data_IF_120180835741
#
_entry.id   IF_120180835741
#
_cell.length_a   1.000
_cell.length_b   1.000
_cell.length_c   1.000
_cell.angle_alpha   90.00
_cell.angle_beta   90.00
_cell.angle_gamma   90.00
#
_symmetry.space_group_name_H-M   'P 1'
#
loop_
_entity.id
_entity.type
_entity.pdbx_description
1 polymer ?
#
# COMPACT_ATOMS: atom_id res chain seq x y z
N UNK A 1 6.10 6.08 9.11
CA UNK A 1 5.64 7.18 7.87
C UNK A 1 3.77 6.59 8.01
N UNK A 2 3.26 5.81 8.00
CA UNK A 2 1.55 5.87 8.08
C UNK A 2 1.04 5.04 9.17
N UNK A 3 1.72 4.88 10.34
CA UNK A 3 1.39 4.28 11.61
C UNK A 3 0.62 5.32 12.48
N UNK A 4 0.82 6.62 12.50
CA UNK A 4 0.02 7.35 12.90
C UNK A 4 -1.38 7.48 12.19
N UNK A 5 -2.07 7.49 11.20
CA UNK A 5 -3.08 7.32 10.26
C UNK A 5 -3.77 6.09 10.69
N UNK A 6 -2.97 5.17 10.97
CA UNK A 6 -3.36 3.85 11.05
C UNK A 6 -3.80 3.52 12.75
N UNK A 7 -3.32 3.98 13.61
CA UNK A 7 -3.54 3.37 14.89
C UNK A 7 -3.06 2.09 15.69
N UNK A 8 -1.89 1.80 14.66
CA UNK A 8 -1.71 0.61 14.87
C UNK A 8 -2.56 -0.54 14.43
N UNK A 9 -3.72 -0.32 13.98
CA UNK A 9 -4.61 -1.62 13.13
C UNK A 9 -3.58 -2.61 12.27
N UNK A 10 -3.32 -3.86 12.81
CA UNK A 10 -3.37 -4.47 12.32
C UNK A 10 -3.95 -5.43 11.23
N UNK A 11 -3.74 -6.21 10.13
CA UNK A 11 -4.39 -7.15 9.67
C UNK A 11 -4.97 -8.47 10.24
N UNK A 12 -6.36 -8.65 10.29
CA UNK A 12 -7.17 -9.57 11.18
C UNK A 12 -7.02 -10.78 10.11
N UNK A 13 -7.35 -12.17 10.89
CA UNK A 13 -7.42 -13.40 10.30
C UNK A 13 -8.53 -13.63 10.45
N UNK A 14 -9.35 -14.18 9.45
CA UNK A 14 -10.91 -14.65 9.52
C UNK A 14 -10.90 -16.07 9.84
N UNK A 15 -11.65 -16.55 10.25
CA UNK A 15 -12.35 -18.05 10.43
C UNK A 15 -12.17 -19.04 9.32
N UNK A 16 -11.31 -18.88 7.77
CA UNK A 16 -10.98 -19.55 7.34
C UNK A 16 -9.01 -19.38 7.00
N UNK A 17 -8.59 -18.75 8.10
CA UNK A 17 -7.26 -18.48 7.94
C UNK A 17 -6.76 -17.62 6.84
N UNK A 18 -7.52 -16.37 6.36
CA UNK A 18 -7.38 -15.57 5.28
C UNK A 18 -6.93 -14.43 5.90
N UNK A 19 -6.37 -13.65 5.74
CA UNK A 19 -5.98 -12.61 6.15
C UNK A 19 -6.51 -11.33 5.26
N UNK A 20 -6.99 -10.28 6.01
CA UNK A 20 -8.02 -8.97 5.85
C UNK A 20 -7.09 -8.07 6.27
N UNK A 21 -7.02 -7.18 4.86
CA UNK A 21 -6.21 -5.66 5.24
C UNK A 21 -6.73 -4.39 5.36
N UNK A 22 -6.17 -3.69 6.27
CA UNK A 22 -6.78 -2.10 5.45
C UNK A 22 -5.54 -1.82 4.91
N UNK A 23 -6.41 -0.92 3.87
CA UNK A 23 -5.33 -0.42 2.83
C UNK A 23 -5.49 1.20 2.77
N UNK A 24 -4.27 1.60 2.41
CA UNK A 24 -4.21 3.12 2.68
C UNK A 24 -4.99 3.89 1.05
N UNK A 25 -5.24 4.56 0.43
CA UNK A 25 -5.71 5.12 -0.78
C UNK A 25 -5.33 6.65 -0.58
N UNK A 26 -4.25 6.78 -1.68
CA UNK A 26 -3.84 8.19 -1.37
C UNK A 26 -4.10 8.66 -3.05
N UNK A 27 -4.87 10.04 -2.94
CA UNK A 27 -4.81 10.69 -3.63
C UNK A 27 -4.16 11.90 -4.13
N UNK A 28 -2.91 11.37 -4.93
CA UNK A 28 -1.78 12.37 -4.29
C UNK A 28 -1.63 13.78 -5.09
N UNK A 29 -3.05 14.28 -5.94
CA UNK A 29 -3.20 15.23 -6.56
C UNK A 29 -3.65 16.13 -5.71
N UNK A 30 -4.74 15.67 -4.71
CA UNK A 30 -5.40 16.88 -4.10
C UNK A 30 -4.48 16.23 -2.27
N UNK A 31 -3.55 15.43 -2.23
CA UNK A 31 -3.22 15.19 -1.15
C UNK A 31 -4.23 14.80 0.08
N UNK A 32 -4.88 14.10 -0.61
CA UNK A 32 -6.20 13.69 0.51
C UNK A 32 -6.08 11.71 0.08
N UNK A 33 -6.41 11.03 1.17
CA UNK A 33 -6.52 9.85 1.43
C UNK A 33 -8.06 9.41 2.08
N UNK A 34 -8.06 7.84 1.35
CA UNK A 34 -9.19 7.33 1.90
C UNK A 34 -8.61 5.72 2.66
N UNK A 35 -9.63 4.89 3.29
CA UNK A 35 -9.21 4.19 4.03
C UNK A 35 -10.45 2.78 3.72
N UNK A 36 -9.58 1.38 2.63
CA UNK A 36 -10.47 0.47 3.00
C UNK A 36 -10.50 -0.44 3.96
N UNK A 37 -10.93 -0.52 5.26
CA UNK A 37 -10.91 -0.74 6.09
C UNK A 37 -10.85 -2.45 6.48
N UNK A 38 -11.51 -3.14 5.46
CA UNK A 38 -11.62 -4.49 5.19
C UNK A 38 -11.69 -5.13 4.02
N UNK A 39 -10.05 -5.45 3.68
CA UNK A 39 -9.76 -5.80 2.29
C UNK A 39 -9.36 -7.22 2.01
N UNK A 40 -10.34 -8.33 1.99
CA UNK A 40 -10.04 -9.57 1.70
C UNK A 40 -8.13 -10.21 1.35
N UNK A 41 -7.51 -10.54 1.30
CA UNK A 41 -6.00 -10.53 0.73
C UNK A 41 -6.58 -11.56 -0.55
N UNK A 42 -7.65 -12.34 -0.47
CA UNK A 42 -7.99 -13.13 -1.59
C UNK A 42 -8.95 -12.46 -2.40
N UNK A 43 -9.32 -11.01 -2.17
CA UNK A 43 -10.11 -10.39 -3.24
C UNK A 43 -9.41 -9.60 -4.34
N UNK A 44 -9.88 -9.84 -5.65
CA UNK A 44 -9.26 -8.97 -6.82
C UNK A 44 -9.31 -7.77 -6.49
N UNK A 45 -8.01 -7.06 -6.58
CA UNK A 45 -8.26 -5.27 -6.32
C UNK A 45 -9.41 -4.44 -6.70
N UNK A 46 -10.19 -5.28 -8.28
CA UNK A 46 -10.96 -4.44 -9.02
C UNK A 46 -12.34 -4.18 -7.83
N UNK A 47 -12.73 -5.41 -7.63
CA UNK A 47 -13.61 -5.20 -6.46
C UNK A 47 -13.83 -4.27 -5.34
N UNK A 48 -12.95 -4.13 -4.98
CA UNK A 48 -12.90 -2.93 -4.09
C UNK A 48 -12.50 -1.27 -4.54
N UNK A 49 -12.34 -1.25 -5.94
CA UNK A 49 -12.32 -0.20 -6.67
C UNK A 49 -13.74 0.48 -7.03
N UNK A 50 -14.51 -1.12 -8.05
CA UNK A 50 -15.69 -0.72 -8.16
C UNK A 50 -16.58 -0.41 -7.47
N UNK A 51 -16.16 -0.74 -5.66
CA UNK A 51 -17.46 -0.45 -4.67
C UNK A 51 -16.68 1.41 -4.45
N UNK A 52 -15.44 1.15 -4.20
CA UNK A 52 -15.31 2.72 -3.66
C UNK A 52 -15.63 4.16 -4.76
N UNK A 53 -15.98 3.76 -6.14
CA UNK A 53 -15.50 4.48 -7.35
C UNK A 53 -17.18 4.38 -7.76
N UNK A 54 -17.83 3.65 -7.17
CA UNK A 54 -19.25 3.31 -8.01
C UNK A 54 -20.19 5.18 -8.15
N UNK A 55 -20.82 4.87 -8.96
CA UNK A 55 -21.38 6.34 -9.36
C UNK A 55 -22.41 6.99 -8.33
N UNK A 56 -22.97 6.14 -7.53
CA UNK A 56 -23.68 7.02 -6.21
C UNK A 56 -22.75 7.23 -4.74
N UNK A 57 -21.37 7.27 -4.88
CA UNK A 57 -20.72 7.66 -4.15
C UNK A 57 -19.23 9.14 -4.86
N UNK A 58 -20.04 10.00 -5.00
CA UNK A 58 -19.02 10.88 -5.74
C UNK A 58 -17.79 11.36 -4.62
N UNK A 59 -16.73 11.16 -4.82
CA UNK A 59 -15.60 11.98 -4.37
C UNK A 59 -15.75 13.40 -3.96
N UNK A 60 -16.08 14.60 -2.99
CA UNK A 60 -16.74 15.49 -2.39
C UNK A 60 -15.68 16.37 -3.29
N UNK A 61 -14.31 16.17 -3.51
CA UNK A 61 -13.28 17.25 -4.13
C UNK A 61 -12.85 17.20 -5.80
N UNK A 62 -13.86 15.77 -5.85
CA UNK A 62 -13.28 15.69 -7.31
C UNK A 62 -14.76 16.32 -8.12
N UNK A 63 -14.86 18.09 -8.03
CA UNK A 63 -15.94 18.16 -8.63
C UNK A 63 -15.69 18.23 -10.33
N UNK A 64 -14.92 18.00 -11.33
CA UNK A 64 -14.74 17.55 -12.33
C UNK A 64 -14.86 16.35 -12.72
N UNK A 65 -14.97 15.49 -12.08
CA UNK A 65 -15.54 13.76 -12.09
C UNK A 65 -14.56 13.95 -12.85
N UNK A 66 -13.37 13.73 -12.52
CA UNK A 66 -11.85 12.93 -12.90
C UNK A 66 -11.36 11.82 -12.04
N UNK A 67 -12.14 11.35 -11.65
CA UNK A 67 -11.91 9.92 -10.49
C UNK A 67 -13.11 9.15 -10.33
N UNK A 68 -13.15 8.89 -11.63
CA UNK A 68 -14.71 8.09 -12.14
C UNK A 68 -13.49 6.77 -12.11
N UNK A 69 -14.07 5.69 -12.27
CA UNK A 69 -13.62 4.11 -12.40
C UNK A 69 -12.69 3.83 -13.31
N UNK A 70 -13.51 4.27 -14.73
CA UNK A 70 -12.87 4.12 -16.12
C UNK A 70 -11.33 5.01 -16.06
N UNK A 71 -11.37 5.76 -15.13
CA UNK A 71 -10.05 6.92 -15.85
C UNK A 71 -8.94 6.72 -14.31
N UNK A 72 -9.70 6.05 -13.52
CA UNK A 72 -8.23 5.55 -12.41
C UNK A 72 -7.67 4.73 -12.86
N UNK A 73 -6.17 4.71 -12.21
CA UNK A 73 -5.00 3.50 -12.22
C UNK A 73 -4.45 3.61 -10.58
N UNK A 74 -4.20 2.65 -10.28
CA UNK A 74 -3.55 2.52 -9.21
C UNK A 74 -2.14 1.90 -9.44
N UNK A 75 -1.28 2.34 -8.09
CA UNK A 75 -0.12 2.73 -8.38
C UNK A 75 0.31 2.35 -6.89
N UNK A 76 1.88 2.17 -6.75
CA UNK A 76 2.48 1.58 -5.28
C UNK A 76 4.61 1.82 -5.91
N UNK A 77 4.75 2.45 -4.83
CA UNK A 77 5.86 2.87 -4.90
C UNK A 77 7.05 2.12 -4.72
N UNK A 78 7.87 1.54 -5.44
CA UNK A 78 8.76 0.36 -5.21
C UNK A 78 9.91 1.00 -4.69
N UNK A 79 10.55 0.05 -4.07
CA UNK A 79 11.91 -0.22 -3.89
C UNK A 79 12.66 1.06 -2.45
N UNK A 80 11.20 1.29 -2.00
CA UNK A 80 11.12 2.84 -0.61
C UNK A 80 11.05 2.00 0.49
N UNK A 81 12.19 1.46 0.57
CA UNK A 81 12.14 1.21 2.43
C UNK A 81 13.51 0.22 2.70
N UNK A 82 13.02 -0.08 3.98
CA UNK A 82 14.08 -1.36 4.22
C UNK A 82 13.04 -2.63 4.45
N UNK A 83 13.49 -3.76 3.77
CA UNK A 83 12.81 -5.17 4.18
C UNK A 83 13.25 -5.40 5.40
N UNK A 84 11.78 -6.20 6.58
CA UNK A 84 12.14 -6.90 7.34
C UNK A 84 12.98 -7.70 7.22
N UNK A 85 13.22 -8.51 8.08
CA UNK A 85 13.61 -9.69 8.31
C UNK A 85 12.00 -10.67 8.73
N UNK A 86 11.96 -12.23 8.31
CA UNK A 86 10.89 -13.08 9.31
C UNK A 86 10.69 -12.44 10.55
N UNK A 87 11.46 -12.79 11.44
CA UNK A 87 11.42 -12.09 12.76
C UNK A 87 11.15 -10.46 13.07
N UNK A 88 11.70 -9.90 12.46
CA UNK A 88 11.40 -8.65 12.52
C UNK A 88 9.61 -8.23 11.79
N UNK A 89 9.56 -9.07 10.90
CA UNK A 89 8.01 -8.84 10.76
C UNK A 89 6.70 -9.59 11.57
N UNK A 90 7.55 -10.86 12.26
CA UNK A 90 6.84 -11.35 13.36
C UNK A 90 6.56 -10.49 14.32
N UNK A 91 7.73 -10.34 14.81
CA UNK A 91 7.76 -9.01 16.27
C UNK A 91 6.88 -7.99 16.19
N UNK A 92 6.52 -6.96 14.45
CA UNK A 92 5.50 -6.18 14.36
C UNK A 92 4.11 -6.73 14.31
N UNK A 93 3.57 -8.07 13.90
CA UNK A 93 2.61 -8.43 14.01
C UNK A 93 2.37 -8.94 15.52
N UNK A 94 3.25 -9.01 16.21
CA UNK A 94 2.88 -9.65 17.85
C UNK A 94 3.04 -8.81 18.69
N UNK A 95 3.30 -6.74 18.01
CA UNK A 95 3.79 -5.68 18.65
C UNK A 95 2.13 -5.72 19.98
N UNK A 96 2.57 -5.78 21.19
CA UNK A 96 1.18 -5.70 21.92
C UNK A 96 0.58 -6.72 22.12
N UNK A 97 1.19 -8.35 22.00
CA UNK A 97 0.80 -9.37 22.76
C UNK A 97 1.90 -10.00 23.65
N UNK A 98 1.19 -11.06 24.43
CA UNK A 98 2.48 -11.57 24.96
C UNK A 98 3.37 -12.55 24.32
N UNK A 99 3.63 -13.01 23.10
CA UNK A 99 4.19 -13.46 21.87
C UNK A 99 5.10 -12.62 21.72
N UNK A 100 4.62 -11.26 22.00
CA UNK A 100 6.06 -10.36 21.18
C UNK A 100 7.58 -10.63 21.79
N UNK A 101 7.78 -11.04 22.93
CA UNK A 101 8.66 -11.22 23.94
C UNK A 101 9.31 -12.70 23.57
N UNK A 102 8.65 -13.38 22.99
CA UNK A 102 9.44 -14.90 22.75
C UNK A 102 10.39 -14.82 21.68
N UNK A 103 11.45 -15.05 22.22
CA UNK A 103 13.11 -15.35 21.23
C UNK A 103 13.13 -16.27 20.26
N UNK A 104 12.13 -16.29 19.37
CA UNK A 104 12.95 -16.96 18.07
C UNK A 104 14.36 -16.73 17.72
N UNK A 105 15.31 -17.94 17.42
CA UNK A 105 15.88 -18.60 17.00
C UNK A 105 16.31 -18.16 15.96
N UNK A 106 17.90 -17.56 16.13
CA UNK A 106 18.35 -17.79 14.54
C UNK A 106 18.51 -15.70 14.07
N UNK A 107 19.84 -14.96 14.77
CA UNK A 107 20.17 -14.10 14.03
C UNK A 107 20.89 -14.28 12.84
N UNK A 108 20.60 -13.81 11.61
CA UNK A 108 21.47 -13.77 10.28
C UNK A 108 21.50 -12.25 10.32
N UNK A 109 22.20 -10.95 11.03
CA UNK A 109 22.09 -9.86 10.25
C UNK A 109 23.08 -9.51 9.53
N UNK A 110 23.44 -10.42 8.57
CA UNK A 110 24.30 -9.91 7.40
C UNK A 110 23.22 -9.55 6.12
N UNK A 111 21.73 -9.61 5.78
CA UNK A 111 21.33 -9.10 4.40
C UNK A 111 20.38 -7.66 4.26
N UNK A 112 20.09 -6.96 5.64
CA UNK A 112 19.79 -5.62 5.70
C UNK A 112 20.63 -4.97 5.09
N UNK A 113 22.05 -5.02 5.13
CA UNK A 113 22.90 -3.99 4.51
C UNK A 113 23.46 -3.41 3.60
N UNK A 114 23.37 -4.58 2.72
CA UNK A 114 23.82 -4.93 1.11
C UNK A 114 22.48 -4.34 0.45
N UNK A 115 20.82 -5.02 0.79
CA UNK A 115 19.97 -4.40 0.35
C UNK A 115 19.74 -2.93 -0.17
N UNK A 116 20.33 -2.05 1.20
CA UNK A 116 20.28 -0.57 1.32
C UNK A 116 20.76 -0.16 0.21
N UNK A 117 22.03 -0.59 -0.30
CA UNK A 117 23.18 0.04 -1.47
C UNK A 117 22.45 0.04 -2.86
N UNK A 118 21.60 -1.11 -3.24
CA UNK A 118 20.89 -1.22 -4.25
C UNK A 118 19.55 -0.08 -4.57
N UNK A 119 18.96 0.09 -3.80
CA UNK A 119 17.78 1.08 -3.84
C UNK A 119 17.57 2.59 -3.89
N UNK A 120 18.73 3.18 -3.91
CA UNK A 120 18.80 4.21 -4.26
C UNK A 120 18.67 5.22 -5.55
N UNK A 121 17.65 4.49 -6.20
CA UNK A 121 16.96 4.99 -7.44
C UNK A 121 16.06 6.32 -7.53
N UNK A 122 15.51 6.66 -8.28
CA UNK A 122 14.33 7.69 -7.85
C UNK A 122 13.24 6.77 -7.77
N UNK A 123 12.08 6.95 -6.86
CA UNK A 123 11.00 6.21 -6.70
C UNK A 123 10.76 5.91 -7.97
N UNK A 124 10.60 4.48 -7.93
CA UNK A 124 9.84 3.21 -9.54
C UNK A 124 8.51 3.67 -9.24
N UNK A 125 7.19 4.26 -9.94
CA UNK A 125 5.68 4.34 -9.75
C UNK A 125 5.86 2.65 -10.29
N UNK A 126 5.16 2.06 -9.81
CA UNK A 126 4.59 0.69 -10.28
C UNK A 126 3.15 0.60 -10.69
N UNK A 127 2.45 0.22 -11.41
CA UNK A 127 1.10 0.07 -12.25
C UNK A 127 0.66 -1.13 -11.55
N UNK A 128 -0.23 -1.22 -10.51
CA UNK A 128 -0.86 -2.09 -10.23
C UNK A 128 -1.58 -2.96 -11.17
N UNK A 129 -1.68 -4.19 -10.90
CA UNK A 129 -3.23 -4.37 -12.04
C UNK A 129 -4.18 -4.97 -11.21
N UNK A 130 -5.36 -4.75 -11.35
CA UNK A 130 -6.54 -4.43 -10.05
C UNK A 130 -6.67 -6.14 -10.78
N UNK A 131 -6.80 -6.90 -11.76
CA UNK A 131 -7.43 -7.80 -11.87
C UNK A 131 -6.80 -9.18 -11.28
N UNK A 132 -5.73 -8.59 -10.63
CA UNK A 132 -5.24 -9.84 -9.38
C UNK A 132 -5.60 -9.74 -7.83
N UNK A 133 -6.00 -10.55 -7.38
CA UNK A 133 -6.19 -10.69 -6.33
C UNK A 133 -5.08 -10.17 -5.29
N UNK A 134 -5.46 -8.90 -3.66
CA UNK A 134 -4.56 -8.84 -2.94
C UNK A 134 -3.19 -9.05 -2.60
N UNK A 135 -3.16 -10.27 -2.35
CA UNK A 135 -2.23 -10.90 -2.30
C UNK A 135 -1.22 -11.37 -3.15
N UNK A 136 -1.45 -11.50 -4.13
CA UNK A 136 -0.77 -11.35 -5.45
C UNK A 136 0.53 -10.62 -5.45
N UNK A 137 -0.38 -9.41 -5.44
CA UNK A 137 0.07 -7.92 -5.53
C UNK A 137 1.05 -7.60 -4.17
N UNK A 138 0.95 -7.79 -3.27
CA UNK A 138 1.30 -7.66 -1.99
C UNK A 138 2.56 -8.70 -1.56
N UNK A 139 2.67 -9.64 -2.79
CA UNK A 139 3.58 -10.99 -2.74
C UNK A 139 4.80 -10.07 -3.78
N UNK A 140 4.93 -9.53 -4.38
CA UNK A 140 5.58 -8.47 -5.25
C UNK A 140 7.48 -8.51 -4.70
N UNK A 141 8.07 -8.53 -4.67
CA UNK A 141 9.71 -8.50 -4.07
C UNK A 141 10.06 -7.01 -3.75
N UNK A 142 9.67 -5.93 -5.03
CA UNK A 142 9.51 -4.28 -4.36
C UNK A 142 8.31 -3.89 -4.32
N UNK A 143 7.67 -4.56 -3.85
CA UNK A 143 6.07 -3.78 -2.83
C UNK A 143 6.71 -4.06 -1.31
N UNK A 144 6.95 -2.63 -0.79
CA UNK A 144 7.29 -2.78 0.77
C UNK A 144 6.06 -1.77 1.42
N UNK A 145 5.56 -2.94 2.51
CA UNK A 145 4.79 -2.44 3.50
C UNK A 145 5.15 -1.42 4.90
N UNK A 146 5.08 0.16 4.75
CA UNK A 146 5.63 0.54 5.64
C UNK A 146 4.18 0.86 6.42
N UNK A 147 3.79 -0.39 7.25
CA UNK A 147 3.15 -0.86 8.39
C UNK A 147 1.37 -1.12 7.75
N UNK A 148 1.37 -0.35 6.64
CA UNK A 148 0.09 -0.85 6.27
C UNK A 148 0.32 -0.64 4.54
N UNK A 149 -0.27 -1.43 3.94
CA UNK A 149 -0.47 -1.55 2.13
C UNK A 149 -0.99 -0.11 2.03
N UNK A 150 -0.29 0.61 1.06
CA UNK A 150 -0.14 1.67 0.33
C UNK A 150 -0.52 1.79 -1.17
N UNK A 151 -1.78 2.62 -1.71
CA UNK A 151 -1.72 2.55 -3.23
C UNK A 151 -1.80 3.86 -3.14
N UNK A 152 -1.31 4.38 -4.18
CA UNK A 152 -1.72 5.72 -5.08
C UNK A 152 -2.62 5.72 -6.25
N UNK A 153 -3.86 6.60 -6.19
CA UNK A 153 -4.87 6.58 -6.89
C UNK A 153 -4.54 7.92 -7.94
N UNK A 154 -4.35 7.69 -9.11
CA UNK A 154 -4.19 8.40 -10.29
C UNK A 154 -5.39 8.42 -11.07
N UNK A 155 -6.31 9.66 -11.60
CA UNK A 155 -6.70 9.97 -12.99
C UNK A 155 -6.14 9.86 -13.90
N UNK A 156 -6.71 9.04 -15.10
CA UNK A 156 -5.41 9.78 -16.41
C UNK A 156 -5.85 10.67 -17.07
N UNK A 157 -7.24 10.92 -16.60
CA UNK A 157 -7.59 12.33 -16.88
C UNK A 157 -7.39 13.77 -16.35
N UNK A 158 -6.85 13.72 -15.41
CA UNK A 158 -6.15 14.88 -14.93
C UNK A 158 -5.10 15.21 -15.36
N UNK A 159 -4.70 16.78 -15.15
CA UNK A 159 -3.14 17.45 -15.98
C UNK A 159 -2.31 16.82 -14.88
N UNK A 160 -2.91 16.37 -13.50
CA UNK A 160 -1.74 15.40 -12.49
C UNK A 160 -0.83 14.53 -13.19
N UNK A 161 -1.82 13.79 -14.25
CA UNK A 161 -1.13 11.96 -14.99
C UNK A 161 -0.44 12.47 -15.23
N UNK A 162 0.29 13.75 -16.51
CA UNK A 162 1.32 13.42 -17.31
C UNK A 162 2.30 13.77 -16.41
N UNK A 163 2.08 14.91 -15.04
CA UNK A 163 3.46 15.42 -14.03
C UNK A 163 3.62 13.75 -13.33
N UNK A 164 3.39 13.42 -13.24
CA UNK A 164 3.23 12.04 -12.06
C UNK A 164 4.00 10.67 -13.28
N UNK A 165 3.64 10.47 -14.35
CA UNK A 165 3.83 9.57 -15.48
C UNK A 165 5.56 10.45 -15.31
N UNK A 166 5.83 11.14 -15.78
CA UNK A 166 6.72 12.03 -16.04
C UNK A 166 8.10 11.77 -14.45
N UNK A 167 7.53 11.36 -13.93
CA UNK A 167 8.15 11.36 -12.48
C UNK A 167 9.01 12.63 -12.22
N UNK A 168 7.90 13.45 -12.23
CA UNK A 168 8.35 14.78 -11.71
C UNK A 168 7.50 15.12 -10.37
N UNK A 169 6.77 14.33 -10.03
CA UNK A 169 6.21 14.43 -8.61
C UNK A 169 6.57 13.37 -8.07
N UNK A 170 6.93 13.62 -6.26
CA UNK A 170 7.81 12.77 -5.31
C UNK A 170 6.78 12.94 -4.08
N UNK A 171 6.43 12.12 -3.43
CA UNK A 171 5.56 12.27 -2.15
C UNK A 171 6.24 13.22 -1.26
N UNK A 172 6.04 14.03 -0.48
CA UNK A 172 5.86 14.61 0.33
C UNK A 172 7.02 13.99 1.81
N UNK A 173 8.41 14.04 1.70
CA UNK A 173 9.06 13.46 2.69
C UNK A 173 8.41 13.89 4.04
N UNK A 174 8.26 13.20 4.63
CA UNK A 174 7.59 12.84 6.42
C UNK A 174 8.47 12.22 7.30
#
# INVERSE_FOLDING_TARGET
MYRELTGLRKPVLDKNNILHWRVLLLYAEVMSSDFIEDFCEADMVSVHLDMMFAEDQPLPWDVDNNYKREYIELYYEGCSGLRLSKNGLLRCLLEGTVASDAEGVGDEGKDAVEDLKQNLGSPKWIKVNERRQLHDVLKEPNFIIPGIPVFYVVSTRSSFYTKFKAGKWVPPSI
#
